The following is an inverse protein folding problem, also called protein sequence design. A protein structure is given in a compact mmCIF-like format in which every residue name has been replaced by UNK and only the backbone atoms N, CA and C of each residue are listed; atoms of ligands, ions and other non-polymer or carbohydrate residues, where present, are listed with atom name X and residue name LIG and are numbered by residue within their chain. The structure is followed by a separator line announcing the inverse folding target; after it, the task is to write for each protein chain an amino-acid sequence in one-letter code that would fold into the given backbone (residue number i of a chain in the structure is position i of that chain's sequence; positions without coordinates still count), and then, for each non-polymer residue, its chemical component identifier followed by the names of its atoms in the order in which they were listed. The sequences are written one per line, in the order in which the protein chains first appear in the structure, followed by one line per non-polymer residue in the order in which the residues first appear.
data_IF_089307718209
#
_entry.id   IF_089307718209
#
_cell.length_a   1.000
_cell.length_b   1.000
_cell.length_c   1.000
_cell.angle_alpha   90.00
_cell.angle_beta   90.00
_cell.angle_gamma   90.00
#
_symmetry.space_group_name_H-M   'P 1'
#
loop_
_entity.id
_entity.type
_entity.pdbx_description
1 polymer ?
#
# COMPACT_ATOMS: atom_id res chain seq x y z
N UNK A 1 -75.46 -11.94 1.63
CA UNK A 1 -74.03 -11.77 0.52
C UNK A 1 -73.42 -10.50 1.02
N UNK A 2 -72.41 -10.52 1.06
CA UNK A 2 -71.06 -11.61 1.04
C UNK A 2 -69.91 -10.46 1.42
N UNK A 3 -69.39 -10.67 2.78
CA UNK A 3 -67.96 -11.06 2.74
C UNK A 3 -67.03 -9.81 2.29
N UNK A 4 -66.50 -9.11 3.12
CA UNK A 4 -65.14 -8.97 2.90
C UNK A 4 -64.78 -7.99 4.10
N UNK A 5 -63.65 -9.02 5.09
CA UNK A 5 -62.57 -8.39 6.25
C UNK A 5 -61.70 -8.05 5.16
N UNK A 6 -61.00 -6.32 5.61
CA UNK A 6 -59.74 -6.20 5.12
C UNK A 6 -58.73 -6.02 6.41
N UNK A 7 -58.03 -7.15 6.86
CA UNK A 7 -57.17 -6.41 7.67
C UNK A 7 -55.67 -5.92 6.71
N UNK A 8 -55.44 -4.98 7.55
CA UNK A 8 -54.37 -3.62 6.66
C UNK A 8 -53.14 -4.17 7.93
N UNK A 9 -52.12 -4.95 7.19
CA UNK A 9 -50.92 -5.50 7.81
C UNK A 9 -49.79 -4.00 8.28
N UNK A 10 -49.99 -4.09 9.80
CA UNK A 10 -48.62 -3.53 9.93
C UNK A 10 -47.52 -4.30 9.60
N UNK A 11 -46.53 -3.34 8.58
CA UNK A 11 -45.72 -3.78 8.33
C UNK A 11 -44.20 -3.17 9.26
N UNK A 12 -43.63 -3.66 10.33
CA UNK A 12 -42.77 -3.35 10.83
C UNK A 12 -41.60 -3.52 9.63
N UNK A 13 -40.80 -1.78 8.85
CA UNK A 13 -39.79 -2.37 7.94
C UNK A 13 -38.78 -2.31 9.07
N UNK A 14 -38.14 -3.62 9.40
CA UNK A 14 -36.47 -3.68 9.72
C UNK A 14 -35.51 -3.31 9.00
N UNK A 15 -35.25 -2.05 8.90
CA UNK A 15 -34.05 -1.57 8.34
C UNK A 15 -33.16 -2.50 8.99
N UNK A 16 -33.10 -3.48 7.87
CA UNK A 16 -31.71 -4.37 8.83
C UNK A 16 -30.71 -2.93 7.90
N UNK A 17 -30.10 -2.21 8.59
CA UNK A 17 -28.61 -1.18 7.87
C UNK A 17 -27.63 -3.14 7.72
N UNK A 18 -27.55 -2.95 6.44
CA UNK A 18 -26.75 -3.82 5.89
C UNK A 18 -25.23 -3.18 6.56
N UNK A 19 -24.43 -3.27 6.82
CA UNK A 19 -23.09 -2.84 7.33
C UNK A 19 -22.62 -3.56 6.08
N UNK A 20 -22.29 -3.13 4.72
CA UNK A 20 -21.31 -3.75 4.32
C UNK A 20 -19.99 -2.99 4.69
N UNK A 21 -19.36 -4.24 5.54
CA UNK A 21 -18.22 -4.52 5.99
C UNK A 21 -17.20 -4.21 4.55
N UNK A 22 -16.54 -3.10 3.63
CA UNK A 22 -15.76 -3.31 2.79
C UNK A 22 -14.29 -3.42 3.44
N UNK A 23 -14.17 -5.12 3.39
CA UNK A 23 -12.94 -5.38 3.22
C UNK A 23 -11.80 -4.51 2.70
N UNK A 24 -12.22 -4.07 1.68
CA UNK A 24 -11.32 -3.62 0.73
C UNK A 24 -11.44 -2.02 1.14
N UNK A 25 -10.52 -1.73 1.75
CA UNK A 25 -9.45 -0.14 2.23
C UNK A 25 -9.25 0.32 0.41
N UNK A 26 -9.77 1.86 -0.16
CA UNK A 26 -9.21 2.39 -1.30
C UNK A 26 -8.89 3.55 -1.04
N UNK A 27 -7.74 4.09 -0.74
CA UNK A 27 -6.86 4.96 -0.22
C UNK A 27 -5.95 5.77 -1.74
N UNK A 28 -6.39 7.01 -2.15
CA UNK A 28 -6.05 7.87 -2.79
C UNK A 28 -4.73 8.63 -2.57
N UNK A 29 -3.52 8.50 -3.10
CA UNK A 29 -2.30 8.98 -3.16
C UNK A 29 -1.80 9.99 -4.39
N UNK A 30 -2.40 10.18 -5.00
CA UNK A 30 -1.98 11.15 -5.96
C UNK A 30 -2.45 10.66 -7.14
N UNK A 31 -1.21 10.42 -7.79
CA UNK A 31 -1.32 9.61 -9.41
C UNK A 31 -1.72 8.31 -9.51
N UNK A 32 -2.01 7.71 -8.12
CA UNK A 32 -2.17 5.96 -7.81
C UNK A 32 -3.53 6.47 -6.68
N UNK A 33 -4.11 5.28 -7.22
CA UNK A 33 -5.84 4.99 -5.82
C UNK A 33 -4.55 3.38 -5.64
N UNK A 34 -4.67 3.07 -4.42
CA UNK A 34 -4.26 1.55 -4.13
C UNK A 34 -5.62 1.16 -2.98
N UNK A 35 -6.10 -0.09 -3.42
CA UNK A 35 -6.99 -0.77 -2.67
C UNK A 35 -6.74 -2.06 -2.24
N UNK A 36 -6.67 -2.52 -0.77
CA UNK A 36 -6.63 -3.61 0.11
C UNK A 36 -7.54 -4.28 0.74
N UNK A 37 -6.96 -5.64 1.07
CA UNK A 37 -8.02 -6.41 2.11
C UNK A 37 -6.79 -6.20 3.47
N UNK A 38 -7.80 -5.62 4.23
CA UNK A 38 -7.06 -5.21 5.74
C UNK A 38 -7.84 -6.29 6.78
N UNK A 39 -8.91 -6.78 6.73
CA UNK A 39 -10.19 -7.70 7.34
C UNK A 39 -9.18 -8.36 8.26
N UNK A 40 -7.86 -9.10 7.84
CA UNK A 40 -6.65 -9.98 8.65
C UNK A 40 -6.38 -9.40 9.40
N UNK A 41 -5.98 -7.87 9.61
CA UNK A 41 -5.38 -7.24 10.26
C UNK A 41 -6.09 -6.51 11.36
N UNK A 42 -7.70 -6.78 11.39
CA UNK A 42 -8.59 -5.94 11.83
C UNK A 42 -8.69 -5.10 11.85
N UNK A 43 -10.15 -4.36 12.96
CA UNK A 43 -10.56 -3.03 12.69
C UNK A 43 -9.07 -1.94 12.51
N UNK A 44 -9.71 -1.13 12.11
CA UNK A 44 -8.34 -0.13 11.62
C UNK A 44 -8.80 1.54 11.27
N UNK A 45 -8.00 2.42 11.53
CA UNK A 45 -7.84 3.72 11.29
C UNK A 45 -6.59 4.15 9.76
N UNK A 46 -7.52 5.15 8.80
CA UNK A 46 -6.25 5.23 7.78
C UNK A 46 -6.20 6.62 7.56
N UNK A 47 -4.85 7.25 8.19
CA UNK A 47 -4.34 8.67 8.43
C UNK A 47 -3.44 9.18 6.99
N UNK A 48 -4.16 9.90 6.25
CA UNK A 48 -3.26 10.24 4.87
C UNK A 48 -2.16 11.53 5.59
N UNK A 49 -0.99 10.94 5.12
CA UNK A 49 -0.16 12.07 5.43
C UNK A 49 0.24 12.62 4.30
N UNK A 50 0.93 14.57 4.87
CA UNK A 50 0.98 15.55 4.29
C UNK A 50 2.26 14.81 2.46
N UNK A 51 1.38 15.27 1.55
CA UNK A 51 2.88 15.38 0.49
C UNK A 51 3.94 15.89 0.86
N UNK A 52 5.19 15.16 0.33
CA UNK A 52 6.12 15.99 0.76
C UNK A 52 7.06 15.83 -0.95
N UNK A 53 7.73 16.76 -0.68
CA UNK A 53 9.11 17.16 -1.76
C UNK A 53 10.42 16.80 -1.24
N UNK A 54 11.30 15.42 -2.94
CA UNK A 54 12.51 15.45 -2.33
C UNK A 54 12.99 15.52 -3.69
N UNK A 55 14.55 16.30 -3.42
CA UNK A 55 15.59 16.47 -4.48
C UNK A 55 16.28 15.12 -4.88
N UNK A 56 16.41 14.25 -5.80
CA UNK A 56 17.31 13.66 -6.28
C UNK A 56 18.65 14.56 -7.01
N UNK A 57 19.84 13.69 -6.73
CA UNK A 57 21.05 14.71 -7.85
C UNK A 57 21.24 13.99 -9.00
N UNK A 58 21.93 13.03 -8.51
CA UNK A 58 22.07 11.98 -9.80
C UNK A 58 21.54 10.49 -9.77
N UNK A 59 20.95 10.42 -11.37
CA UNK A 59 19.98 11.59 -12.13
C UNK A 59 19.22 12.47 -11.32
N UNK A 60 19.36 13.75 -11.88
CA UNK A 60 18.79 14.97 -11.49
C UNK A 60 17.15 14.50 -11.50
N UNK A 61 16.12 14.68 -10.04
CA UNK A 61 15.05 14.75 -10.80
C UNK A 61 14.49 15.02 -9.15
N UNK A 62 13.19 15.26 -8.95
CA UNK A 62 12.37 15.77 -8.03
C UNK A 62 11.18 14.18 -7.75
N UNK A 63 10.99 13.96 -6.12
CA UNK A 63 10.19 13.04 -5.70
C UNK A 63 8.74 14.22 -5.12
N UNK A 64 7.73 13.53 -5.28
CA UNK A 64 6.89 13.66 -5.05
C UNK A 64 6.03 12.16 -4.20
N UNK A 65 6.01 12.42 -3.03
CA UNK A 65 5.71 11.23 -1.99
C UNK A 65 4.54 11.41 -1.39
N UNK A 66 3.19 10.78 -1.50
CA UNK A 66 2.05 10.88 -1.03
C UNK A 66 2.28 9.66 -0.13
N UNK A 67 1.71 9.67 0.99
CA UNK A 67 1.65 8.84 2.02
C UNK A 67 0.32 8.51 2.84
N UNK A 68 0.32 7.20 3.64
CA UNK A 68 -0.43 6.96 4.42
C UNK A 68 -0.40 6.06 5.39
N UNK A 69 -0.75 5.63 6.75
CA UNK A 69 -0.64 5.02 7.81
C UNK A 69 -2.11 4.30 8.21
N UNK A 70 -2.35 3.29 8.43
CA UNK A 70 -3.15 2.56 8.59
C UNK A 70 -2.73 1.94 9.91
N UNK A 71 -3.71 2.79 11.16
CA UNK A 71 -3.25 1.84 12.70
C UNK A 71 -4.50 0.98 12.90
N UNK A 72 -4.28 -0.41 13.47
CA UNK A 72 -4.68 -1.36 13.83
C UNK A 72 -5.39 -1.14 15.14
N UNK A 73 -6.43 -1.15 16.09
CA UNK A 73 -7.15 -0.95 16.81
C UNK A 73 -6.48 -2.33 18.09
N UNK A 74 -5.57 -1.86 19.67
CA UNK A 74 -5.72 -2.45 20.23
C UNK A 74 -4.33 -3.71 20.11
N UNK A 75 -3.46 -3.04 18.27
CA UNK A 75 -2.00 -3.56 18.44
C UNK A 75 -0.95 -2.71 18.25
N UNK A 76 -0.04 -2.78 17.89
CA UNK A 76 1.21 -2.35 17.63
C UNK A 76 1.46 -1.74 16.20
N UNK A 77 0.67 -3.08 15.53
CA UNK A 77 0.99 -3.66 14.49
C UNK A 77 0.29 -2.40 13.17
N UNK A 78 0.90 -2.09 12.12
CA UNK A 78 0.48 -0.85 11.15
C UNK A 78 1.04 -1.67 9.79
N UNK A 79 0.39 -0.92 8.67
CA UNK A 79 0.11 -0.97 7.28
C UNK A 79 0.76 0.60 6.95
N UNK A 80 1.75 0.83 6.07
CA UNK A 80 1.82 1.93 5.86
C UNK A 80 2.29 2.06 3.87
N UNK A 81 2.00 3.24 3.69
CA UNK A 81 1.81 3.63 1.91
C UNK A 81 2.70 4.35 1.66
N UNK A 82 3.59 4.69 0.37
CA UNK A 82 3.99 5.68 -0.03
C UNK A 82 3.91 5.58 -1.27
N UNK A 83 3.45 6.25 -2.09
CA UNK A 83 3.41 6.59 -3.34
C UNK A 83 4.06 7.79 -4.06
N UNK A 84 5.71 7.51 -4.49
CA UNK A 84 6.81 8.02 -4.94
C UNK A 84 6.68 8.40 -6.55
N UNK A 85 5.98 9.69 -7.02
CA UNK A 85 6.37 10.04 -8.41
C UNK A 85 7.61 10.67 -8.56
N UNK A 86 7.91 10.21 -9.78
CA UNK A 86 9.28 11.18 -10.10
C UNK A 86 8.98 11.81 -11.22
N UNK A 87 9.46 13.29 -11.51
CA UNK A 87 9.42 14.07 -12.39
C UNK A 87 9.80 13.81 -13.51
N UNK A 88 10.60 13.06 -13.63
CA UNK A 88 11.03 12.39 -15.20
C UNK A 88 10.47 11.41 -15.65
N UNK A 89 10.38 11.37 -16.96
CA UNK A 89 9.21 10.52 -17.60
C UNK A 89 10.31 9.01 -18.15
N UNK A 90 11.60 9.20 -17.78
CA UNK A 90 11.99 8.18 -18.23
C UNK A 90 11.87 7.08 -16.94
N UNK A 91 12.36 5.30 -17.57
CA UNK A 91 11.72 4.42 -16.92
C UNK A 91 13.23 4.15 -15.82
N UNK A 92 13.24 3.61 -14.63
CA UNK A 92 14.18 3.27 -13.80
C UNK A 92 14.87 1.91 -14.48
N UNK A 93 14.88 1.67 -15.46
CA UNK A 93 15.75 0.75 -16.12
C UNK A 93 16.94 0.32 -15.40
N UNK A 94 17.60 1.98 -15.36
CA UNK A 94 18.93 2.07 -14.98
C UNK A 94 19.43 2.26 -13.58
N UNK A 95 20.35 1.49 -12.76
CA UNK A 95 20.64 1.63 -11.44
C UNK A 95 20.65 3.17 -11.20
N UNK A 96 19.89 4.08 -10.14
CA UNK A 96 19.57 5.11 -9.58
C UNK A 96 21.25 5.76 -9.06
N UNK A 97 21.40 4.85 -8.66
CA UNK A 97 22.96 4.82 -7.60
C UNK A 97 23.71 3.39 -8.75
N UNK A 98 24.84 4.89 -9.69
CA UNK A 98 25.76 4.07 -10.43
C UNK A 98 26.99 3.27 -9.04
N UNK A 99 26.43 3.69 -8.09
CA UNK A 99 27.77 3.32 -7.02
C UNK A 99 27.21 1.78 -6.40
N UNK A 100 26.09 2.08 -5.90
CA UNK A 100 25.74 0.48 -5.35
C UNK A 100 24.65 -0.61 -6.21
N UNK A 101 24.46 -0.31 -7.50
CA UNK A 101 23.60 -1.17 -8.54
C UNK A 101 22.56 -1.14 -8.13
N UNK A 102 21.88 -0.29 -6.89
CA UNK A 102 20.73 -0.63 -6.45
C UNK A 102 19.25 -0.49 -7.69
N UNK A 103 18.81 -1.05 -8.02
CA UNK A 103 17.53 -1.13 -8.28
C UNK A 103 16.62 -0.11 -8.31
N UNK A 104 15.74 0.63 -8.98
CA UNK A 104 15.40 1.92 -8.39
C UNK A 104 13.91 1.69 -7.30
N UNK A 105 13.18 0.32 -7.52
CA UNK A 105 12.45 0.06 -6.35
C UNK A 105 13.05 0.10 -4.78
N UNK A 106 14.40 -0.80 -5.16
CA UNK A 106 15.28 -0.44 -3.67
C UNK A 106 15.93 0.68 -3.40
N UNK A 107 15.96 1.60 -4.29
CA UNK A 107 16.22 2.94 -3.81
C UNK A 107 14.99 3.74 -3.41
N UNK A 108 14.24 3.43 -4.13
CA UNK A 108 12.67 4.32 -3.56
C UNK A 108 12.29 3.30 -1.81
N UNK A 109 12.36 2.31 -1.64
CA UNK A 109 12.33 2.08 -0.72
C UNK A 109 13.13 2.96 0.42
N UNK A 110 14.67 2.77 0.36
CA UNK A 110 15.73 3.63 0.68
C UNK A 110 15.41 4.81 1.56
N UNK A 111 14.73 5.39 0.39
CA UNK A 111 14.50 7.02 0.50
C UNK A 111 13.07 7.09 1.25
N UNK A 112 12.15 6.30 0.91
CA UNK A 112 10.96 6.20 1.98
C UNK A 112 11.12 6.82 3.45
N UNK A 113 10.10 6.71 4.26
CA UNK A 113 9.97 7.36 5.47
C UNK A 113 9.41 6.05 6.32
N UNK A 114 9.10 4.81 5.49
CA UNK A 114 8.92 3.53 6.42
C UNK A 114 10.28 2.86 6.50
N UNK A 115 11.21 3.33 5.65
CA UNK A 115 12.62 2.49 5.85
C UNK A 115 13.35 2.83 7.35
N UNK A 116 13.51 2.14 8.43
CA UNK A 116 14.18 2.63 9.82
C UNK A 116 15.65 3.18 9.31
N UNK A 117 15.95 3.82 9.86
CA UNK A 117 17.46 4.60 9.97
C UNK A 117 18.37 3.43 10.46
N UNK A 118 19.28 3.23 9.43
CA UNK A 118 20.52 2.48 9.54
C UNK A 118 20.07 0.96 10.10
N UNK A 119 19.02 0.41 9.36
CA UNK A 119 18.99 -1.02 9.29
C UNK A 119 19.19 -1.76 8.24
N UNK A 120 19.72 -2.67 8.35
CA UNK A 120 19.83 -3.49 6.68
C UNK A 120 18.52 -3.98 6.09
N UNK A 121 18.28 -3.79 4.89
CA UNK A 121 17.82 -4.53 3.82
C UNK A 121 17.60 -5.76 3.17
N UNK A 122 16.91 -6.85 3.52
CA UNK A 122 17.38 -8.11 2.25
C UNK A 122 16.22 -7.84 1.11
N UNK A 123 16.61 -8.19 0.13
CA UNK A 123 15.24 -7.97 -1.12
C UNK A 123 15.42 -9.12 -2.09
N UNK A 124 14.42 -9.55 -2.30
CA UNK A 124 14.05 -10.66 -3.79
C UNK A 124 12.48 -10.06 -4.16
N UNK A 125 12.94 -10.89 -5.16
CA UNK A 125 11.63 -10.56 -6.56
C UNK A 125 10.94 -10.42 -6.13
N UNK A 126 9.23 -10.62 -6.30
CA UNK A 126 8.09 -10.25 -5.91
C UNK A 126 7.21 -9.96 -6.86
N UNK A 127 5.95 -10.32 -6.93
CA UNK A 127 5.09 -9.74 -7.80
C UNK A 127 3.82 -9.51 -7.15
N UNK A 128 3.77 -8.00 -7.46
CA UNK A 128 2.31 -7.57 -7.22
C UNK A 128 1.00 -7.23 -7.72
N UNK A 129 0.55 -7.66 -7.43
CA UNK A 129 -0.92 -7.45 -8.77
C UNK A 129 -0.67 -7.49 -9.76
N UNK A 130 0.31 -8.95 -10.41
CA UNK A 130 0.89 -9.05 -11.65
C UNK A 130 1.99 -8.02 -12.24
N UNK A 131 2.50 -7.29 -11.53
CA UNK A 131 3.54 -6.53 -11.86
C UNK A 131 4.90 -6.80 -10.90
N UNK A 132 6.20 -6.86 -11.77
CA UNK A 132 7.02 -7.27 -11.10
C UNK A 132 7.12 -6.21 -10.21
N UNK A 133 8.15 -6.99 -8.98
CA UNK A 133 8.35 -5.63 -7.94
C UNK A 133 9.68 -7.05 -7.13
N UNK A 134 9.66 -5.86 -5.79
CA UNK A 134 10.72 -6.73 -4.82
C UNK A 134 9.66 -6.77 -3.48
N UNK A 135 10.01 -7.34 -2.90
CA UNK A 135 9.75 -7.78 -1.42
C UNK A 135 11.49 -7.42 -0.59
N UNK A 136 11.15 -6.76 0.34
CA UNK A 136 12.03 -6.35 1.27
C UNK A 136 12.07 -6.70 2.76
N UNK A 137 13.02 -7.44 3.09
CA UNK A 137 12.90 -7.62 4.38
C UNK A 137 13.73 -6.76 5.34
N UNK A 138 13.14 -6.58 6.95
CA UNK A 138 14.16 -5.19 7.61
C UNK A 138 13.76 -6.16 9.10
N UNK A 139 14.92 -6.82 9.08
CA UNK A 139 14.92 -7.49 10.56
C UNK A 139 15.60 -6.55 11.62
N UNK A 140 14.23 -5.74 12.38
CA UNK A 140 14.56 -4.38 13.28
C UNK A 140 14.92 -5.12 14.43
N UNK A 141 15.38 -6.16 15.06
CA UNK A 141 15.75 -7.02 16.56
C UNK A 141 14.27 -7.06 17.05
N UNK A 142 13.25 -6.89 16.35
CA UNK A 142 12.18 -7.27 17.54
C UNK A 142 11.67 -8.67 16.97
N UNK A 143 10.27 -8.95 17.20
CA UNK A 143 10.12 -10.30 17.14
C UNK A 143 8.79 -10.58 15.72
N UNK A 144 9.02 -9.30 15.23
CA UNK A 144 8.63 -9.63 13.94
C UNK A 144 9.25 -8.50 12.83
N UNK A 145 9.87 -9.25 11.78
CA UNK A 145 10.12 -7.90 10.53
C UNK A 145 9.47 -7.36 10.19
N UNK A 146 10.19 -6.26 9.71
CA UNK A 146 9.00 -5.18 8.97
C UNK A 146 9.45 -5.87 7.34
N UNK A 147 8.16 -6.06 6.85
CA UNK A 147 7.88 -6.41 5.22
C UNK A 147 7.72 -4.99 4.40
N UNK A 148 8.39 -5.08 3.39
CA UNK A 148 7.95 -4.01 2.30
C UNK A 148 8.27 -4.51 0.57
N UNK A 149 6.76 -4.56 0.10
CA UNK A 149 6.71 -4.46 -1.36
C UNK A 149 7.08 -3.12 -2.01
N UNK A 150 7.44 -3.22 -3.31
CA UNK A 150 7.80 -1.86 -3.84
C UNK A 150 7.31 -2.77 -5.32
N UNK A 151 6.59 -2.07 -6.19
CA UNK A 151 6.30 -1.91 -7.29
C UNK A 151 6.01 -0.52 -8.06
N UNK A 152 5.84 -1.03 -9.74
CA UNK A 152 5.64 0.04 -9.90
C UNK A 152 4.23 -0.13 -11.33
N UNK A 153 3.01 0.77 -10.87
CA UNK A 153 1.82 0.20 -11.83
C UNK A 153 1.77 1.29 -12.77
N UNK A 154 2.68 2.08 -13.29
CA UNK A 154 2.66 2.52 -14.50
C UNK A 154 3.62 1.34 -15.72
N UNK A 155 4.27 1.12 -15.16
CA UNK A 155 5.64 -0.37 -15.53
C UNK A 155 5.28 -1.42 -15.35
N UNK A 156 4.92 -2.55 -16.18
CA UNK A 156 4.86 -3.63 -15.63
C UNK A 156 5.75 -4.68 -15.31
N UNK A 157 7.28 -4.05 -15.53
CA UNK A 157 8.76 -4.69 -15.66
C UNK A 157 9.39 -4.21 -14.42
N UNK A 158 8.57 -2.75 -13.92
CA UNK A 158 9.30 -2.30 -12.11
C UNK A 158 9.83 -0.90 -12.82
N UNK A 159 10.12 -0.86 -14.21
CA UNK A 159 10.82 0.57 -14.29
C UNK A 159 10.15 1.65 -14.36
N UNK A 160 8.23 1.86 -13.89
CA UNK A 160 8.26 3.19 -14.21
C UNK A 160 8.79 4.11 -13.53
N UNK A 161 8.00 5.36 -13.59
CA UNK A 161 8.16 6.65 -13.17
C UNK A 161 7.20 6.84 -11.70
N UNK A 162 6.52 5.89 -11.38
CA UNK A 162 5.30 6.03 -10.79
C UNK A 162 5.99 4.74 -9.52
N UNK A 163 6.39 5.42 -8.11
CA UNK A 163 6.17 3.65 -7.07
C UNK A 163 5.72 3.48 -6.21
N UNK A 164 4.58 2.06 -6.30
CA UNK A 164 4.06 2.16 -4.85
C UNK A 164 4.97 1.59 -4.04
N UNK A 165 5.36 1.91 -2.42
CA UNK A 165 5.86 0.81 -1.59
C UNK A 165 5.02 0.82 -0.29
N UNK A 166 4.94 -0.08 -0.05
CA UNK A 166 3.56 -0.86 0.60
C UNK A 166 4.40 -1.64 1.64
N UNK A 167 4.03 -1.63 3.67
CA UNK A 167 5.14 -1.94 4.21
C UNK A 167 3.87 -2.82 5.48
N UNK A 168 4.36 -3.55 5.99
CA UNK A 168 3.93 -4.49 7.00
C UNK A 168 4.49 -4.85 8.37
N UNK A 169 3.93 -4.63 9.61
CA UNK A 169 4.86 -5.22 10.49
C UNK A 169 4.26 -6.48 11.25
N UNK A 170 3.48 -6.55 10.64
CA UNK A 170 2.14 -7.83 10.83
C UNK A 170 3.19 -9.36 11.01
N UNK A 171 2.70 -10.39 11.06
CA UNK A 171 3.37 -11.33 10.54
C UNK A 171 3.37 -11.95 9.61
N UNK A 172 4.07 -12.69 9.08
CA UNK A 172 4.43 -12.82 7.36
C UNK A 172 3.19 -13.72 6.87
N UNK A 173 2.24 -14.47 7.73
CA UNK A 173 0.71 -14.76 6.95
C UNK A 173 0.14 -13.75 7.18
N UNK A 174 -0.26 -12.86 7.76
CA UNK A 174 -1.17 -11.52 7.76
C UNK A 174 -0.17 -10.59 6.84
N UNK A 175 0.58 -10.24 6.27
CA UNK A 175 1.63 -9.82 5.75
C UNK A 175 1.33 -9.94 4.01
N UNK A 176 1.60 -11.32 3.83
CA UNK A 176 0.97 -11.88 2.80
C UNK A 176 -0.39 -11.65 2.32
N UNK A 177 -1.41 -12.09 3.28
CA UNK A 177 -2.36 -11.57 2.79
C UNK A 177 -2.63 -10.27 2.11
N UNK A 178 -2.22 -9.41 3.28
CA UNK A 178 -2.13 -7.83 2.62
C UNK A 178 -1.54 -7.50 1.34
N UNK A 179 -0.58 -8.14 0.83
CA UNK A 179 0.02 -8.27 0.00
C UNK A 179 -0.51 -8.88 -1.09
N UNK A 180 -0.78 -9.64 -1.55
CA UNK A 180 -1.82 -10.69 -2.19
C UNK A 180 -2.99 -10.03 -2.54
N UNK A 181 -3.61 -9.14 -2.06
CA UNK A 181 -4.92 -8.33 -2.29
C UNK A 181 -4.28 -7.11 -2.69
N UNK A 182 -3.36 -6.39 -3.46
CA UNK A 182 -3.03 -5.42 -3.35
C UNK A 182 -2.93 -4.97 -5.19
N UNK A 183 -4.21 -3.88 -5.34
CA UNK A 183 -4.76 -3.75 -6.48
C UNK A 183 -4.22 -1.95 -6.49
N UNK A 184 -3.96 -1.80 -7.58
CA UNK A 184 -3.29 -0.28 -8.14
C UNK A 184 -4.17 -0.14 -9.04
N UNK A 185 -4.41 1.07 -9.48
CA UNK A 185 -5.06 2.30 -10.49
C UNK A 185 -4.04 3.57 -10.65
N UNK A 186 -3.50 3.71 -11.92
CA UNK A 186 -2.98 5.12 -12.51
C UNK A 186 -4.20 5.61 -12.73
N UNK A 187 -4.04 7.17 -12.15
CA UNK A 187 -5.18 8.19 -12.19
C UNK A 187 -4.80 8.95 -13.44
#
# INVERSE_FOLDING_TARGET
MKILRLFVLLCLICTSSAVALAADETIDLGPVTISLDLESGGPHTAEKGETSTMDHEKPRFQYEIGSTNINFDGTQDKVQLEVHQMSMSAPLDQAISKRDQVSGLEHCIMQSNIMPVGQDMQTEPYTIGGLLGILATINNYSENPLYIVAYSPDQKDGSGSIVCVVSSDFSWEITKSIFDSVKTQVV
#
